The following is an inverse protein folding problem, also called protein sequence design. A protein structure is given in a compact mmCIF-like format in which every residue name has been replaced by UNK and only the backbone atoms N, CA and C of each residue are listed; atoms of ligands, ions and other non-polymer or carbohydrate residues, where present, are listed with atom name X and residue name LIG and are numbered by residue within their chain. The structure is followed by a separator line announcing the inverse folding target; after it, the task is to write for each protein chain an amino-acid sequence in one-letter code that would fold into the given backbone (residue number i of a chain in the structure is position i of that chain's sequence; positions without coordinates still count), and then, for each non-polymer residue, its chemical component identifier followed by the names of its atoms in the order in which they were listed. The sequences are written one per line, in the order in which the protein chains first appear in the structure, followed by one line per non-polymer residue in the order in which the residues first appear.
data_IF_562496965377
#
_entry.id   IF_562496965377
#
_cell.length_a   1.000
_cell.length_b   1.000
_cell.length_c   1.000
_cell.angle_alpha   90.00
_cell.angle_beta   90.00
_cell.angle_gamma   90.00
#
_symmetry.space_group_name_H-M   'P 1'
#
loop_
_entity.id
_entity.type
_entity.pdbx_description
1 polymer ?
#
# COMPACT_ATOMS: atom_id res chain seq x y z
N UNK A 1 -7.21 0.29 9.25
CA UNK A 1 -6.50 -1.15 9.44
C UNK A 1 -5.17 -1.77 9.46
N UNK A 2 -4.85 -2.92 10.12
CA UNK A 2 -3.59 -3.12 10.34
C UNK A 2 -3.15 -4.19 9.27
N UNK A 3 -2.35 -3.87 8.62
CA UNK A 3 -1.61 -5.01 7.04
C UNK A 3 -1.55 -6.28 7.55
N UNK A 4 -0.76 -6.49 9.11
CA UNK A 4 -0.26 -8.03 9.64
C UNK A 4 -1.81 -8.81 9.87
N UNK A 5 -2.60 -8.06 10.30
CA UNK A 5 -3.94 -8.31 11.12
C UNK A 5 -4.72 -8.84 9.90
N UNK A 6 -4.82 -7.80 9.27
CA UNK A 6 -6.10 -8.32 7.91
C UNK A 6 -5.68 -8.89 6.70
N UNK A 7 -4.60 -8.57 6.25
CA UNK A 7 -3.90 -8.92 5.24
C UNK A 7 -4.30 -10.50 4.36
N UNK A 8 -4.36 -11.17 5.59
CA UNK A 8 -4.07 -12.80 4.71
C UNK A 8 -6.05 -12.91 3.99
N UNK A 9 -7.13 -11.63 4.88
CA UNK A 9 -8.81 -11.67 3.87
C UNK A 9 -8.14 -11.15 2.49
N UNK A 10 -7.21 -10.71 2.43
CA UNK A 10 -7.08 -10.22 0.94
C UNK A 10 -6.16 -10.74 -0.64
N UNK A 11 -5.84 -12.13 -0.03
CA UNK A 11 -5.30 -13.04 -1.02
C UNK A 11 -5.41 -12.84 -2.50
N UNK A 12 -4.76 -12.62 -3.07
CA UNK A 12 -5.39 -12.47 -4.55
C UNK A 12 -6.07 -11.21 -4.75
N UNK A 13 -6.07 -10.64 -3.62
CA UNK A 13 -6.66 -8.90 -4.28
C UNK A 13 -5.91 -7.63 -4.17
N UNK A 14 -6.72 -6.86 -4.71
CA UNK A 14 -5.62 -5.53 -5.11
C UNK A 14 -5.93 -4.88 -3.79
N UNK A 15 -5.04 -3.79 -3.34
CA UNK A 15 -5.18 -3.44 -1.99
C UNK A 15 -4.63 -1.93 -2.29
N UNK A 16 -5.16 -0.75 -1.23
CA UNK A 16 -4.36 0.69 -0.93
C UNK A 16 -3.93 0.46 0.18
N UNK A 17 -1.74 0.82 0.28
CA UNK A 17 -1.56 1.71 1.46
C UNK A 17 -1.55 2.96 1.33
N UNK A 18 -2.06 3.81 2.28
CA UNK A 18 -1.77 5.51 2.41
C UNK A 18 -0.63 5.38 3.29
N UNK A 19 0.34 6.35 2.79
CA UNK A 19 1.57 6.44 3.45
C UNK A 19 2.60 6.56 2.61
N UNK A 20 3.95 7.48 3.45
CA UNK A 20 5.24 7.19 3.00
C UNK A 20 6.33 7.46 3.74
N UNK A 21 5.73 7.02 5.46
CA UNK A 21 6.95 6.66 6.06
C UNK A 21 7.42 5.02 6.05
N UNK A 22 8.00 4.60 7.20
CA UNK A 22 8.84 3.18 7.10
C UNK A 22 7.52 1.84 7.23
N UNK A 23 6.88 2.62 8.17
CA UNK A 23 5.67 1.65 8.40
C UNK A 23 4.93 1.73 7.17
N UNK A 24 4.57 2.20 6.00
CA UNK A 24 3.67 2.29 5.24
C UNK A 24 4.61 1.47 3.93
N UNK A 25 5.88 1.59 4.10
CA UNK A 25 6.67 1.01 3.15
C UNK A 25 6.53 -0.32 3.40
N UNK A 26 6.87 -0.56 4.45
CA UNK A 26 6.99 -2.05 5.20
C UNK A 26 5.82 -3.01 5.14
N UNK A 27 4.94 -2.56 5.33
CA UNK A 27 3.49 -3.00 5.47
C UNK A 27 3.05 -3.16 3.76
N UNK A 28 3.58 -1.99 2.65
CA UNK A 28 3.17 -2.54 1.05
C UNK A 28 4.25 -3.47 0.96
N UNK A 29 5.15 -3.59 1.54
CA UNK A 29 6.04 -4.88 0.88
C UNK A 29 5.30 -6.17 1.52
N UNK A 30 4.71 -6.32 2.77
CA UNK A 30 4.41 -7.49 3.48
C UNK A 30 2.60 -7.99 2.46
N UNK A 31 2.26 -6.85 2.20
CA UNK A 31 0.76 -7.19 1.80
C UNK A 31 1.04 -7.52 0.21
N UNK A 32 2.09 -7.03 -0.76
CA UNK A 32 2.49 -7.42 -2.11
C UNK A 32 3.03 -8.65 -1.96
N UNK A 33 3.49 -9.68 -0.93
CA UNK A 33 3.61 -11.21 -1.20
C UNK A 33 2.80 -12.27 -0.53
N UNK A 34 0.74 -11.06 -0.26
CA UNK A 34 -0.30 -11.83 0.11
C UNK A 34 -1.32 -11.72 -1.33
N UNK A 35 -1.15 -10.26 -1.97
CA UNK A 35 -2.21 -9.40 -2.89
C UNK A 35 -1.68 -9.74 -3.83
N UNK A 36 -2.52 -9.76 -5.13
CA UNK A 36 -2.36 -9.38 -6.40
C UNK A 36 -1.22 -8.22 -6.81
N UNK A 37 -2.10 -7.33 -6.01
CA UNK A 37 -1.21 -6.00 -6.51
C UNK A 37 -1.73 -4.90 -5.30
N UNK A 38 -0.69 -3.80 -4.59
CA UNK A 38 -0.80 -3.36 -3.92
C UNK A 38 -0.57 -1.25 -4.68
N UNK A 39 -1.11 -0.85 -4.44
CA UNK A 39 -1.18 1.07 -4.60
C UNK A 39 -0.74 1.28 -3.37
N UNK A 40 0.85 2.09 -3.69
CA UNK A 40 1.39 2.87 -2.46
C UNK A 40 1.28 4.55 -2.77
N UNK A 41 -0.36 4.85 -2.37
CA UNK A 41 -0.76 6.48 -2.25
C UNK A 41 0.11 7.10 -1.27
N UNK A 42 0.67 8.40 -1.61
CA UNK A 42 1.72 9.30 -0.49
C UNK A 42 1.32 10.57 -1.55
N UNK A 43 1.18 11.58 -0.43
CA UNK A 43 0.74 13.32 -0.55
C UNK A 43 1.72 13.93 -1.43
N UNK A 44 3.13 13.60 -1.59
CA UNK A 44 4.35 13.80 -1.91
C UNK A 44 4.64 13.26 -2.57
N UNK A 45 5.73 13.86 -3.50
CA UNK A 45 7.19 12.88 -4.50
C UNK A 45 7.95 12.21 -3.81
N UNK A 46 8.21 12.29 -2.91
CA UNK A 46 9.07 11.96 -1.65
C UNK A 46 8.66 11.00 -0.70
N UNK A 47 9.19 10.02 -0.57
CA UNK A 47 9.20 9.48 0.40
C UNK A 47 10.17 9.58 2.09
N UNK A 48 9.48 9.48 3.01
CA UNK A 48 10.34 9.41 4.26
C UNK A 48 10.41 8.22 5.38
N UNK A 49 11.01 7.89 4.76
CA UNK A 49 11.74 6.03 4.42
C UNK A 49 13.18 5.77 4.33
N UNK A 50 14.13 4.61 5.27
CA UNK A 50 14.86 4.10 4.89
C UNK A 50 15.04 4.06 3.51
N UNK A 51 16.88 4.64 2.60
CA UNK A 51 16.61 4.45 1.44
C UNK A 51 16.72 2.72 0.84
N UNK A 52 17.18 1.87 1.08
CA UNK A 52 16.93 0.48 1.07
C UNK A 52 15.04 0.14 1.13
N UNK A 53 14.63 0.41 1.69
CA UNK A 53 12.86 0.23 1.71
C UNK A 53 12.42 0.81 0.33
N UNK A 54 12.81 2.05 -0.02
CA UNK A 54 12.53 2.76 -0.68
C UNK A 54 12.46 2.21 -2.09
N UNK A 55 13.95 1.42 -2.12
CA UNK A 55 14.57 1.01 -3.34
C UNK A 55 13.50 -0.57 -3.83
N UNK A 56 13.46 -0.77 -2.36
CA UNK A 56 12.79 -2.66 -2.59
C UNK A 56 11.11 -2.13 -3.34
N UNK A 57 10.62 -1.36 -2.28
CA UNK A 57 9.07 -0.58 -3.11
C UNK A 57 9.26 -0.36 -4.17
N UNK A 58 10.43 0.15 -4.70
CA UNK A 58 10.60 0.92 -6.44
C UNK A 58 10.62 -0.49 -7.39
N UNK A 59 11.33 -1.16 -6.73
CA UNK A 59 11.80 -2.76 -7.74
C UNK A 59 10.52 -3.63 -7.45
N UNK A 60 9.44 -3.66 -6.67
CA UNK A 60 8.54 -4.73 -6.38
C UNK A 60 7.71 -4.72 -7.92
N UNK A 61 7.30 -5.16 -8.52
CA UNK A 61 6.58 -5.66 -9.91
C UNK A 61 4.96 -5.27 -9.29
N UNK A 62 4.61 -5.73 -8.02
CA UNK A 62 3.44 -5.62 -7.51
C UNK A 62 2.80 -4.86 -6.75
N UNK A 63 3.71 -3.66 -6.47
CA UNK A 63 3.73 -2.15 -6.01
C UNK A 63 3.46 -1.06 -6.75
N UNK A 64 2.30 -0.77 -6.57
CA UNK A 64 2.04 0.43 -8.03
C UNK A 64 2.63 2.03 -7.14
N UNK A 65 3.07 3.21 -7.69
CA UNK A 65 3.11 3.88 -6.41
C UNK A 65 2.11 5.12 -7.32
N UNK A 66 2.01 5.87 -6.65
CA UNK A 66 0.97 7.00 -6.38
C UNK A 66 1.09 8.00 -6.01
N UNK A 67 2.22 9.01 -6.14
CA UNK A 67 2.79 10.09 -5.72
C UNK A 67 1.85 11.27 -6.02
N UNK A 68 2.30 12.19 -5.51
CA UNK A 68 1.67 13.93 -5.08
C UNK A 68 0.04 13.63 -5.40
N UNK A 69 -0.37 12.63 -4.61
CA UNK A 69 -1.64 11.97 -4.43
C UNK A 69 -2.52 12.07 -3.22
N UNK A 70 -3.58 12.44 -2.67
CA UNK A 70 -4.30 12.31 -1.58
C UNK A 70 -5.69 11.25 -1.95
N UNK A 71 -6.35 10.62 -0.84
CA UNK A 71 -7.88 10.18 -0.84
C UNK A 71 -8.76 10.98 -0.95
N UNK A 72 -9.78 11.20 -1.78
CA UNK A 72 -10.71 12.03 -1.27
C UNK A 72 -11.81 11.47 -0.58
N UNK A 73 -12.21 10.44 -1.05
CA UNK A 73 -13.30 9.39 -0.77
C UNK A 73 -12.94 7.94 -0.86
N UNK A 74 -13.42 7.48 -0.07
CA UNK A 74 -13.50 6.12 0.18
C UNK A 74 -15.07 5.74 0.53
N UNK A 75 -15.39 4.47 -0.92
CA UNK A 75 -16.80 4.06 -1.01
C UNK A 75 -17.05 2.75 -0.50
N UNK A 76 -18.16 2.24 -0.64
CA UNK A 76 -18.24 0.82 -0.26
C UNK A 76 -19.80 0.38 0.10
N UNK A 77 -20.04 -1.14 0.26
CA UNK A 77 -21.21 -1.09 0.89
C UNK A 77 -21.41 -2.11 1.95
N UNK A 78 -22.56 -2.84 2.61
CA UNK A 78 -22.85 -3.18 3.70
C UNK A 78 -21.20 -4.50 3.74
N UNK A 79 -21.21 -4.67 2.78
CA UNK A 79 -20.07 -6.16 2.78
C UNK A 79 -18.86 -5.25 2.94
N UNK A 80 -18.54 -4.25 2.49
CA UNK A 80 -17.22 -3.87 2.68
C UNK A 80 -16.96 -2.96 1.89
N UNK A 81 -15.30 -1.86 1.84
CA UNK A 81 -15.07 -1.17 1.07
C UNK A 81 -14.77 -1.73 -0.33
N UNK A 82 -15.48 -1.33 -1.65
CA UNK A 82 -15.39 -1.87 -2.85
C UNK A 82 -14.13 -1.15 -3.99
#
# INVERSE_FOLDING_TARGET
TCATCDGFFYKNKEVAVLGGGDTALEEALYLANICSKVYLIHRRDEFRAAPSTVEKVKKNEKIELITSASIDEVYGDKMGVT
#
